data_IF_273493759895
#
_entry.id   IF_273493759895
#
_cell.length_a   1.000
_cell.length_b   1.000
_cell.length_c   1.000
_cell.angle_alpha   90.00
_cell.angle_beta   90.00
_cell.angle_gamma   90.00
#
_symmetry.space_group_name_H-M   'P 1'
#
loop_
_entity.id
_entity.type
_entity.pdbx_description
1 polymer ?
#
# COMPACT_ATOMS: atom_id res chain seq x y z
N UNK A 1 11.67 69.98 -41.05
CA UNK A 1 10.70 68.51 -40.50
C UNK A 1 10.96 67.14 -41.60
N UNK A 2 11.78 66.85 -41.99
CA UNK A 2 12.28 65.70 -42.43
C UNK A 2 12.84 64.71 -41.68
N UNK A 3 13.47 65.38 -40.35
CA UNK A 3 14.28 64.94 -39.68
C UNK A 3 12.97 64.23 -38.30
N UNK A 4 11.97 64.87 -38.39
CA UNK A 4 10.85 64.37 -37.76
C UNK A 4 9.88 62.77 -37.81
N UNK A 5 10.27 62.92 -39.51
CA UNK A 5 9.26 61.58 -40.09
C UNK A 5 10.35 60.78 -39.65
N UNK A 6 11.48 60.92 -40.21
CA UNK A 6 13.08 59.62 -40.20
C UNK A 6 13.09 58.99 -38.96
N UNK A 7 12.84 59.57 -38.14
CA UNK A 7 12.81 59.01 -36.50
C UNK A 7 11.68 58.80 -36.17
N UNK A 8 10.43 59.15 -36.61
CA UNK A 8 8.67 58.51 -36.62
C UNK A 8 8.80 57.07 -37.65
N UNK A 9 9.63 56.74 -38.98
CA UNK A 9 9.66 55.66 -39.56
C UNK A 9 10.80 54.51 -39.08
N UNK A 10 11.79 55.54 -38.57
CA UNK A 10 13.00 54.33 -37.76
C UNK A 10 12.37 53.61 -36.67
N UNK A 11 11.61 54.65 -35.80
CA UNK A 11 10.86 53.69 -34.82
C UNK A 11 9.37 53.19 -35.22
N UNK A 12 8.82 53.10 -36.28
CA UNK A 12 7.93 52.11 -36.72
C UNK A 12 8.63 50.79 -37.16
N UNK A 13 9.61 50.90 -37.88
CA UNK A 13 10.40 49.68 -38.47
C UNK A 13 10.81 49.26 -37.24
N UNK A 14 11.51 49.40 -36.28
CA UNK A 14 11.75 48.94 -34.91
C UNK A 14 10.98 48.41 -34.41
N UNK A 15 9.74 48.61 -34.03
CA UNK A 15 8.84 48.33 -33.88
C UNK A 15 7.85 46.88 -34.36
N UNK A 16 7.81 47.01 -35.53
CA UNK A 16 7.35 46.35 -36.71
C UNK A 16 8.62 44.98 -36.56
N UNK A 17 9.75 44.57 -36.58
CA UNK A 17 10.88 43.96 -36.15
C UNK A 17 10.69 43.22 -34.89
N UNK A 18 10.28 44.19 -33.75
CA UNK A 18 9.92 43.27 -32.68
C UNK A 18 8.60 42.67 -32.20
N UNK A 19 7.93 43.65 -33.12
CA UNK A 19 6.55 42.46 -33.70
C UNK A 19 6.98 40.95 -34.62
N UNK A 20 7.28 41.32 -35.46
CA UNK A 20 7.84 40.33 -36.11
C UNK A 20 8.46 39.19 -35.50
N UNK A 21 9.40 39.50 -34.93
CA UNK A 21 9.98 38.44 -33.74
C UNK A 21 9.65 37.25 -32.82
N UNK A 22 8.88 37.83 -32.36
CA UNK A 22 7.42 38.17 -31.28
C UNK A 22 7.09 37.08 -32.12
N UNK A 23 6.25 36.89 -32.82
CA UNK A 23 5.15 36.24 -33.96
C UNK A 23 6.34 34.67 -34.03
N UNK A 24 7.62 35.13 -34.92
CA UNK A 24 7.96 34.00 -35.11
C UNK A 24 8.64 33.18 -33.75
N UNK A 25 8.99 34.01 -32.85
CA UNK A 25 8.87 32.99 -31.53
C UNK A 25 7.66 32.40 -30.58
N UNK A 26 6.51 32.88 -30.90
CA UNK A 26 5.35 32.63 -30.66
C UNK A 26 5.30 31.49 -31.40
N UNK A 27 5.10 31.15 -32.88
CA UNK A 27 5.06 30.02 -33.73
C UNK A 27 5.75 28.70 -33.33
N UNK A 28 7.60 29.15 -33.23
CA UNK A 28 8.03 28.06 -32.57
C UNK A 28 7.93 27.31 -31.12
N UNK A 29 7.27 28.34 -30.21
CA UNK A 29 7.21 28.08 -28.87
C UNK A 29 5.83 26.89 -29.47
N UNK A 30 5.23 27.13 -29.85
CA UNK A 30 3.41 26.88 -30.64
C UNK A 30 3.76 25.33 -30.64
N UNK A 31 4.93 25.07 -31.90
CA UNK A 31 5.22 23.80 -32.13
C UNK A 31 6.21 23.12 -31.10
N UNK A 32 6.91 23.59 -30.48
CA UNK A 32 7.71 22.88 -29.26
C UNK A 32 6.69 22.43 -28.37
N UNK A 33 5.23 23.00 -28.12
CA UNK A 33 4.12 22.61 -27.02
C UNK A 33 3.95 21.19 -27.89
N UNK A 34 3.37 21.26 -29.15
CA UNK A 34 2.88 19.83 -30.23
C UNK A 34 3.90 19.03 -30.08
N UNK A 35 5.14 19.39 -30.00
CA UNK A 35 6.36 18.18 -30.18
C UNK A 35 6.34 17.40 -29.19
N UNK A 36 6.10 18.30 -27.85
CA UNK A 36 6.63 17.50 -26.47
C UNK A 36 5.43 17.59 -25.87
N UNK A 37 4.46 17.55 -26.13
CA UNK A 37 2.91 16.85 -26.11
C UNK A 37 2.98 15.78 -26.39
N UNK A 38 3.11 15.13 -27.59
CA UNK A 38 3.29 13.49 -28.37
C UNK A 38 4.16 13.30 -27.72
N UNK A 39 5.69 13.63 -27.50
CA UNK A 39 6.62 13.01 -27.11
C UNK A 39 6.09 12.26 -25.26
N UNK A 40 5.42 13.21 -24.95
CA UNK A 40 4.97 13.08 -23.23
C UNK A 40 3.57 11.81 -23.27
N UNK A 41 2.73 11.91 -24.70
CA UNK A 41 1.98 10.93 -24.75
C UNK A 41 2.23 9.29 -25.20
N UNK A 42 3.33 9.46 -26.19
CA UNK A 42 4.36 8.52 -26.37
C UNK A 42 4.82 8.03 -25.12
N UNK A 43 5.71 8.56 -24.08
CA UNK A 43 5.47 8.16 -23.35
C UNK A 43 4.75 7.56 -22.17
N UNK A 44 3.70 8.28 -21.98
CA UNK A 44 2.43 7.78 -21.09
C UNK A 44 1.97 6.41 -21.74
N UNK A 45 2.09 6.22 -23.05
CA UNK A 45 1.57 4.88 -23.85
C UNK A 45 2.13 3.61 -23.31
N UNK A 46 3.59 3.94 -23.45
CA UNK A 46 4.62 3.04 -22.82
C UNK A 46 4.24 2.49 -21.71
N UNK A 47 4.52 3.38 -20.71
CA UNK A 47 4.40 3.38 -19.31
C UNK A 47 2.91 2.73 -18.66
N UNK A 48 1.68 2.84 -19.79
CA UNK A 48 0.60 2.45 -19.56
C UNK A 48 0.68 0.76 -19.80
N UNK A 49 1.74 0.62 -20.98
CA UNK A 49 1.39 -0.84 -21.48
C UNK A 49 2.35 -1.74 -20.21
N UNK A 50 3.65 -1.08 -19.49
CA UNK A 50 3.69 -1.58 -18.49
C UNK A 50 3.40 -1.59 -17.26
N UNK A 51 2.81 -0.91 -17.02
CA UNK A 51 1.25 -1.12 -15.67
C UNK A 51 0.54 -2.07 -15.76
N UNK A 52 0.21 -1.62 -16.90
CA UNK A 52 -0.60 -3.26 -17.43
C UNK A 52 -0.33 -4.58 -16.79
N UNK A 53 0.63 -4.57 -17.87
CA UNK A 53 1.19 -5.78 -17.36
C UNK A 53 2.15 -6.33 -15.87
N UNK A 54 2.07 -5.29 -15.16
CA UNK A 54 2.41 -5.49 -13.60
C UNK A 54 1.03 -5.33 -12.87
N UNK A 55 0.07 -4.93 -13.29
CA UNK A 55 -1.33 -5.36 -12.55
C UNK A 55 -1.61 -6.00 -13.02
N UNK A 56 -1.85 -7.47 -14.42
CA UNK A 56 -1.93 -8.67 -14.66
C UNK A 56 -1.70 -9.32 -13.66
N UNK A 57 -0.02 -9.34 -13.25
CA UNK A 57 1.03 -10.20 -12.89
C UNK A 57 0.26 -9.92 -11.01
N UNK A 58 -0.03 -8.77 -10.58
CA UNK A 58 0.16 -8.68 -9.36
C UNK A 58 -1.48 -8.77 -8.56
N UNK A 59 -2.44 -8.66 -9.78
CA UNK A 59 -3.96 -9.44 -9.89
C UNK A 59 -4.24 -10.83 -8.97
N UNK A 60 -3.58 -11.49 -9.88
CA UNK A 60 -2.98 -12.92 -9.77
C UNK A 60 -2.24 -13.20 -8.46
N UNK A 61 -0.72 -12.79 -8.00
CA UNK A 61 -0.66 -13.32 -6.71
C UNK A 61 -1.52 -12.64 -5.41
N UNK A 62 -1.88 -11.30 -5.47
CA UNK A 62 -2.61 -10.93 -4.55
C UNK A 62 -3.99 -12.02 -4.44
N UNK A 63 -4.78 -12.20 -5.06
CA UNK A 63 -5.68 -13.37 -5.26
C UNK A 63 -5.99 -14.37 -4.54
N UNK A 64 -4.10 -15.23 -5.28
CA UNK A 64 -3.61 -16.43 -4.28
C UNK A 64 -3.49 -16.23 -2.92
N UNK A 65 -2.62 -15.08 -2.84
CA UNK A 65 -2.49 -14.99 -1.39
C UNK A 65 -4.11 -14.38 -0.59
N UNK A 66 -4.96 -13.89 -1.00
CA UNK A 66 -6.10 -13.62 -0.67
C UNK A 66 -6.90 -15.46 -0.03
N UNK A 67 -6.71 -15.59 -0.74
CA UNK A 67 -7.13 -17.64 -0.94
C UNK A 67 -6.86 -17.99 0.47
N UNK A 68 -5.19 -18.14 0.32
CA UNK A 68 -4.42 -18.29 2.10
C UNK A 68 -5.16 -17.80 3.48
N UNK A 69 -5.73 -16.47 2.93
CA UNK A 69 -5.84 -15.70 3.85
C UNK A 69 -7.30 -15.67 4.61
N UNK A 70 -7.96 -16.57 4.45
CA UNK A 70 -9.31 -16.73 4.70
C UNK A 70 -10.80 -16.07 4.06
N UNK A 71 -10.35 -15.89 2.57
CA UNK A 71 -10.83 -15.65 1.57
C UNK A 71 -10.69 -16.15 0.50
N UNK A 72 -11.07 -17.37 0.19
CA UNK A 72 -10.98 -18.63 -0.60
C UNK A 72 -11.97 -18.28 -1.89
N UNK A 73 -12.98 -17.52 -2.07
CA UNK A 73 -13.43 -16.82 -3.27
C UNK A 73 -13.17 -15.45 -3.29
N UNK A 74 -12.04 -14.75 -2.51
CA UNK A 74 -11.23 -13.43 -2.80
C UNK A 74 -11.01 -13.36 -4.21
N UNK A 75 -11.67 -12.22 -5.06
CA UNK A 75 -11.31 -11.60 -6.66
C UNK A 75 -10.72 -9.88 -6.14
N UNK A 76 -9.19 -10.28 -6.38
CA UNK A 76 -8.68 -9.10 -6.03
C UNK A 76 -8.04 -8.15 -8.19
N UNK A 77 -8.28 -6.64 -8.22
CA UNK A 77 -8.10 -6.37 -9.73
C UNK A 77 -7.71 -5.68 -9.57
N UNK A 78 -6.88 -4.88 -10.45
CA UNK A 78 -5.91 -3.73 -10.67
C UNK A 78 -6.43 -3.11 -11.98
N UNK A 79 -7.63 -2.24 -12.06
CA UNK A 79 -7.96 -1.35 -12.78
C UNK A 79 -6.82 -0.10 -13.10
N UNK A 80 -6.54 -0.45 -14.69
CA UNK A 80 -5.45 0.58 -15.41
C UNK A 80 -6.30 1.36 -16.42
N UNK A 81 -7.10 2.56 -16.11
CA UNK A 81 -7.47 3.02 -17.44
C UNK A 81 -6.97 4.28 -18.15
N UNK A 82 -6.69 4.34 -19.45
CA UNK A 82 -5.74 5.58 -19.82
C UNK A 82 -6.74 6.22 -20.18
N UNK A 83 -6.25 7.88 -20.31
CA UNK A 83 -6.84 8.76 -20.54
C UNK A 83 -6.20 10.10 -21.20
N UNK A 84 -5.94 10.30 -22.28
CA UNK A 84 -4.70 11.43 -22.97
C UNK A 84 -5.13 12.60 -22.70
N UNK A 85 -6.82 12.92 -21.81
CA UNK A 85 -7.13 14.06 -21.12
C UNK A 85 -6.52 14.54 -20.38
N UNK A 86 -5.95 13.53 -19.68
CA UNK A 86 -5.52 13.41 -17.70
C UNK A 86 -3.97 13.32 -17.76
N UNK A 87 -3.17 13.83 -19.37
CA UNK A 87 -2.12 13.73 -18.81
C UNK A 87 -1.13 14.32 -18.29
N UNK A 88 -0.48 13.71 -17.18
CA UNK A 88 0.43 14.50 -16.31
C UNK A 88 1.68 14.09 -16.03
N UNK A 89 2.66 14.60 -15.00
CA UNK A 89 3.96 14.44 -14.57
C UNK A 89 4.02 13.05 -14.41
N UNK A 90 3.31 11.98 -14.04
CA UNK A 90 3.36 10.91 -13.63
C UNK A 90 2.32 9.46 -14.67
N UNK A 91 2.14 10.23 -16.01
CA UNK A 91 1.30 9.13 -16.94
C UNK A 91 0.17 9.99 -17.45
N UNK A 92 -1.03 8.97 -17.98
CA UNK A 92 -1.95 9.77 -18.40
C UNK A 92 -3.11 8.72 -17.72
N UNK A 93 -2.63 7.32 -16.74
CA UNK A 93 -3.54 6.16 -16.20
C UNK A 93 -4.26 6.74 -14.83
N UNK A 94 -5.05 6.18 -14.75
CA UNK A 94 -6.25 6.31 -13.50
C UNK A 94 -5.53 4.57 -13.37
N UNK A 95 -5.83 4.80 -11.76
CA UNK A 95 -5.09 2.94 -11.29
C UNK A 95 -6.42 3.19 -10.20
N UNK A 96 -7.13 1.95 -10.30
CA UNK A 96 -8.28 1.62 -8.98
C UNK A 96 -7.52 0.31 -8.73
N UNK A 97 -7.50 -0.18 -7.47
CA UNK A 97 -7.50 -1.34 -6.85
C UNK A 97 -9.16 -1.96 -6.39
N UNK A 98 -9.80 -3.39 -7.00
CA UNK A 98 -11.18 -3.58 -6.91
C UNK A 98 -11.13 -4.80 -6.54
N UNK A 99 -11.95 -5.28 -5.41
CA UNK A 99 -12.01 -6.26 -4.99
C UNK A 99 -13.39 -7.01 -4.58
N UNK A 100 -13.71 -8.16 -4.51
CA UNK A 100 -14.71 -9.02 -3.71
C UNK A 100 -14.01 -9.89 -3.17
N UNK A 101 -14.71 -10.17 -1.64
CA UNK A 101 -14.41 -11.01 -1.21
C UNK A 101 -15.85 -12.36 -0.79
N UNK A 102 -16.22 -11.96 -1.33
CA UNK A 102 -17.95 -13.20 -1.37
C UNK A 102 -17.94 -13.55 -3.08
N UNK A 103 -19.23 -14.70 -3.13
CA UNK A 103 -18.82 -14.91 -4.27
C UNK A 103 -20.31 -14.20 -5.10
N UNK A 104 -20.43 -14.04 -6.08
CA UNK A 104 -21.71 -13.26 -6.82
C UNK A 104 -21.55 -11.81 -6.65
N UNK A 105 -20.92 -11.22 -5.37
CA UNK A 105 -20.83 -10.22 -5.59
C UNK A 105 -19.91 -9.19 -6.53
N UNK A 106 -20.02 -8.07 -7.15
CA UNK A 106 -19.09 -7.48 -7.60
C UNK A 106 -18.14 -6.89 -7.48
N UNK A 107 -16.96 -6.70 -8.27
CA UNK A 107 -15.76 -5.88 -7.56
C UNK A 107 -15.92 -4.48 -7.59
N UNK A 108 -15.61 -4.05 -6.13
CA UNK A 108 -15.63 -2.69 -5.66
C UNK A 108 -14.30 -2.17 -5.20
N UNK A 109 -14.41 -0.70 -5.45
CA UNK A 109 -13.32 -0.45 -4.60
C UNK A 109 -12.42 -0.93 -3.32
N UNK A 110 -11.62 -0.94 -3.09
CA UNK A 110 -10.75 -1.70 -1.98
C UNK A 110 -11.46 -0.15 -0.68
N UNK A 111 -11.55 0.95 -0.89
CA UNK A 111 -11.72 1.56 0.44
C UNK A 111 -13.51 1.04 0.60
N UNK A 112 -14.21 0.35 -0.38
CA UNK A 112 -16.02 0.07 0.04
C UNK A 112 -15.69 -1.59 0.74
N UNK A 113 -14.27 -1.89 1.50
CA UNK A 113 -14.37 -3.17 2.00
C UNK A 113 -14.85 -3.40 3.45
N UNK A 114 -15.87 -3.63 3.93
CA UNK A 114 -16.76 -3.65 4.82
C UNK A 114 -15.68 -3.68 6.08
N UNK A 115 -15.32 -5.17 5.67
CA UNK A 115 -14.58 -5.84 6.89
C UNK A 115 -13.04 -5.59 7.24
N UNK A 116 -12.81 -4.58 8.70
CA UNK A 116 -11.20 -4.59 8.86
C UNK A 116 -10.35 -5.65 8.76
N UNK A 117 -10.92 -7.06 8.92
CA UNK A 117 -9.68 -7.74 9.05
C UNK A 117 -9.32 -8.49 7.82
N UNK A 118 -10.40 -8.12 7.06
CA UNK A 118 -10.49 -8.87 5.16
C UNK A 118 -9.55 -7.06 5.01
N UNK A 119 -9.87 -6.23 5.09
CA UNK A 119 -8.51 -4.81 4.77
C UNK A 119 -7.15 -5.27 5.13
N UNK A 120 -7.27 -5.17 6.02
CA UNK A 120 -6.01 -5.75 6.78
C UNK A 120 -4.82 -7.06 6.14
N UNK A 121 -5.76 -7.76 5.88
CA UNK A 121 -5.40 -8.87 5.50
C UNK A 121 -5.18 -9.09 3.83
N UNK A 122 -5.87 -8.04 3.58
CA UNK A 122 -5.02 -7.76 1.63
C UNK A 122 -4.40 -6.96 1.47
N UNK A 123 -4.08 -5.97 2.66
CA UNK A 123 -3.04 -5.35 2.54
C UNK A 123 -1.57 -5.33 3.22
N UNK A 124 -1.95 -7.12 3.97
CA UNK A 124 -0.75 -7.74 4.34
C UNK A 124 -0.35 -8.53 3.01
N UNK A 125 -1.15 -8.94 2.03
CA UNK A 125 -0.78 -9.72 0.65
C UNK A 125 -0.51 -8.45 0.01
N UNK A 126 -0.77 -7.43 0.03
CA UNK A 126 0.28 -6.45 -0.66
C UNK A 126 1.12 -6.10 -0.93
N UNK A 127 1.57 -5.77 0.49
CA UNK A 127 2.69 -5.51 1.22
C UNK A 127 3.87 -6.56 1.09
N UNK A 128 3.45 -7.95 1.21
CA UNK A 128 4.39 -9.15 1.61
C UNK A 128 4.85 -9.37 0.00
N UNK A 129 4.03 -9.00 -1.50
CA UNK A 129 4.57 -9.25 -2.89
C UNK A 129 5.08 -8.33 -2.88
N UNK A 130 4.92 -7.29 -2.39
CA UNK A 130 5.86 -5.98 -3.31
C UNK A 130 6.76 -5.63 -2.09
N UNK A 131 7.12 -6.11 -0.95
CA UNK A 131 8.35 -6.17 0.07
C UNK A 131 9.93 -5.61 -0.35
N UNK A 132 9.80 -6.07 -1.59
CA UNK A 132 10.97 -6.11 -2.39
C UNK A 132 11.50 -4.99 -3.18
N UNK A 133 10.20 -4.65 -3.72
CA UNK A 133 10.55 -3.39 -4.29
C UNK A 133 9.96 -1.73 -3.62
N UNK A 134 9.88 -2.02 -2.66
CA UNK A 134 9.08 -0.79 -1.24
C UNK A 134 10.01 -0.41 -0.32
N UNK A 135 10.35 0.28 -0.29
CA UNK A 135 11.45 1.18 0.88
C UNK A 135 9.88 1.18 1.94
N UNK A 136 9.60 0.43 2.76
CA UNK A 136 8.55 1.37 3.72
C UNK A 136 9.27 0.59 5.17
N UNK A 137 9.51 1.83 5.33
CA UNK A 137 10.48 1.78 7.08
C UNK A 137 9.89 0.84 8.25
N UNK A 138 8.46 1.31 7.81
CA UNK A 138 7.77 0.57 9.37
C UNK A 138 6.06 0.30 9.12
N UNK A 139 5.70 -1.03 9.35
CA UNK A 139 4.09 -1.17 9.04
C UNK A 139 3.86 -1.45 10.92
N UNK A 140 2.49 -0.86 10.56
CA UNK A 140 1.42 -1.46 12.05
C UNK A 140 0.33 -1.99 11.37
N UNK A 141 -0.37 -3.39 11.47
CA UNK A 141 -1.16 -3.91 11.36
C UNK A 141 -2.10 -3.94 12.56
N UNK A 142 -2.94 -3.42 12.22
CA UNK A 142 -4.55 -3.58 13.44
C UNK A 142 -5.47 -4.68 12.92
N UNK A 143 -6.30 -5.49 14.16
CA UNK A 143 -7.35 -6.53 13.36
C UNK A 143 -7.08 -7.73 12.03
N UNK A 144 -5.96 -7.68 12.10
CA UNK A 144 -4.99 -8.54 10.90
C UNK A 144 -5.65 -10.01 11.20
N UNK A 145 -5.81 -10.01 12.27
CA UNK A 145 -6.36 -11.94 13.26
C UNK A 145 -7.58 -11.61 13.61
N UNK A 146 -8.69 -10.87 13.32
CA UNK A 146 -9.89 -10.72 13.60
C UNK A 146 -10.67 -11.50 12.37
N UNK A 147 -11.19 -12.39 12.85
CA UNK A 147 -12.50 -13.61 12.15
C UNK A 147 -12.07 -14.63 11.37
N UNK A 148 -10.16 -15.15 12.12
CA UNK A 148 -9.85 -16.14 11.68
C UNK A 148 -9.31 -17.24 12.86
N UNK A 149 -8.50 -18.68 12.77
CA UNK A 149 -8.48 -18.83 13.50
C UNK A 149 -7.12 -20.20 13.06
N UNK A 150 -6.59 -20.96 13.99
CA UNK A 150 -6.21 -21.80 13.88
C UNK A 150 -5.10 -21.96 12.36
N UNK A 151 -5.35 -22.84 11.11
CA UNK A 151 -3.71 -22.85 10.24
C UNK A 151 -4.33 -21.53 9.23
N UNK A 152 -5.17 -20.45 9.06
CA UNK A 152 -5.16 -19.17 8.72
C UNK A 152 -4.44 -18.44 9.96
N UNK A 153 -4.46 -18.61 10.99
CA UNK A 153 -3.77 -17.53 11.64
C UNK A 153 -2.18 -18.00 11.86
N UNK A 154 -1.55 -19.02 11.41
CA UNK A 154 -0.32 -19.98 11.05
C UNK A 154 -0.08 -19.18 9.44
N UNK A 155 -0.54 -18.86 9.54
CA UNK A 155 -0.54 -18.34 7.45
C UNK A 155 0.08 -16.56 7.72
N UNK A 156 -1.05 -16.23 8.31
CA UNK A 156 -0.90 -14.63 9.22
C UNK A 156 0.26 -14.70 9.93
N UNK A 157 0.38 -15.39 10.92
CA UNK A 157 1.63 -14.67 11.51
C UNK A 157 3.18 -15.00 10.57
N UNK A 158 3.50 -15.87 9.67
CA UNK A 158 4.18 -16.15 8.90
C UNK A 158 4.70 -15.48 8.04
N UNK A 159 3.40 -14.66 7.11
CA UNK A 159 3.63 -13.77 6.51
C UNK A 159 4.50 -12.71 7.33
N UNK A 160 3.39 -11.93 8.27
CA UNK A 160 4.16 -11.03 9.21
C UNK A 160 5.68 -11.30 9.50
N UNK A 161 5.92 -12.82 10.02
CA UNK A 161 7.51 -12.65 10.05
C UNK A 161 8.10 -12.81 8.61
N UNK A 162 7.83 -13.27 7.65
CA UNK A 162 8.80 -12.61 6.34
C UNK A 162 8.84 -11.58 6.02
N UNK A 163 7.82 -10.86 6.30
CA UNK A 163 7.52 -9.15 6.44
C UNK A 163 8.81 -8.53 7.08
N UNK A 164 8.95 -9.08 8.31
CA UNK A 164 9.89 -8.76 9.60
C UNK A 164 10.70 -8.88 9.11
N UNK A 165 11.45 -9.68 8.08
CA UNK A 165 13.19 -9.71 7.92
C UNK A 165 13.68 -8.23 7.17
N UNK A 166 12.92 -7.55 6.44
CA UNK A 166 12.74 -6.02 5.60
C UNK A 166 12.84 -5.22 5.79
N UNK A 167 11.81 -5.40 6.72
CA UNK A 167 10.79 -4.15 7.08
C UNK A 167 10.49 -3.88 8.72
N UNK A 168 10.62 -2.82 9.74
CA UNK A 168 9.93 -2.84 11.16
C UNK A 168 8.02 -3.68 11.12
N UNK A 169 8.05 -4.44 11.27
CA UNK A 169 6.67 -5.00 11.21
C UNK A 169 6.18 -4.86 12.39
N UNK A 170 4.67 -3.95 13.25
CA UNK A 170 4.34 -3.84 14.25
C UNK A 170 2.94 -4.72 14.01
N UNK A 171 2.36 -5.78 15.10
CA UNK A 171 0.79 -6.36 14.79
C UNK A 171 0.49 -6.15 16.20
N UNK A 172 -0.86 -6.21 16.08
CA UNK A 172 -1.70 -5.59 17.57
C UNK A 172 -2.09 -7.23 17.38
N UNK A 173 -2.89 -8.23 18.18
CA UNK A 173 -2.94 -9.51 17.66
C UNK A 173 -3.46 -10.39 19.31
N UNK A 174 -4.56 -10.57 19.54
CA UNK A 174 -4.78 -11.89 20.49
C UNK A 174 -4.70 -12.94 20.05
N UNK A 175 -4.08 -13.50 19.42
CA UNK A 175 -4.14 -14.78 18.69
C UNK A 175 -2.45 -15.55 19.00
N UNK A 176 -2.55 -17.14 19.75
CA UNK A 176 -1.46 -16.89 19.54
C UNK A 176 -0.42 -17.73 18.57
N UNK A 177 -1.32 -18.26 17.66
CA UNK A 177 -0.42 -18.54 16.73
C UNK A 177 0.49 -17.48 15.74
N UNK A 178 -0.21 -15.79 16.04
CA UNK A 178 0.62 -14.61 15.27
C UNK A 178 1.18 -14.03 16.39
N UNK A 179 0.93 -14.47 17.68
CA UNK A 179 1.67 -13.47 18.37
C UNK A 179 3.29 -14.57 18.73
N UNK A 180 3.06 -15.61 18.40
CA UNK A 180 4.02 -16.85 18.54
C UNK A 180 5.31 -16.32 17.68
N UNK A 181 4.68 -16.25 15.74
CA UNK A 181 5.96 -15.78 15.17
C UNK A 181 6.10 -14.76 15.16
N UNK A 182 6.33 -13.89 15.75
CA UNK A 182 7.06 -12.44 16.56
C UNK A 182 7.96 -12.59 17.16
N UNK A 183 9.32 -12.09 16.21
CA UNK A 183 10.75 -11.84 16.89
C UNK A 183 10.50 -10.94 18.33
N UNK A 184 9.94 -10.26 18.88
CA UNK A 184 9.75 -9.62 20.13
C UNK A 184 8.34 -9.63 20.49
N UNK A 185 8.18 -9.55 21.73
CA UNK A 185 6.83 -9.94 22.09
C UNK A 185 6.17 -8.33 23.14
N UNK A 186 5.46 -7.72 23.05
CA UNK A 186 4.88 -6.48 23.92
C UNK A 186 3.52 -6.87 24.47
N UNK A 187 3.55 -7.14 26.23
CA UNK A 187 2.11 -7.09 26.60
C UNK A 187 1.87 -5.50 26.79
N UNK A 188 0.19 -5.27 26.94
CA UNK A 188 -0.58 -4.93 26.56
C UNK A 188 -1.32 -4.85 28.01
N UNK A 189 -1.43 -3.48 28.99
CA UNK A 189 -2.40 -4.41 29.81
C UNK A 189 -2.56 -2.92 30.59
N UNK A 190 -4.36 -2.57 30.53
CA UNK A 190 -5.15 -1.38 31.14
C UNK A 190 -5.19 -1.68 32.94
N UNK A 191 -4.87 -0.71 33.62
CA UNK A 191 -5.08 -0.54 35.44
C UNK A 191 -5.61 0.88 35.30
N UNK A 192 -6.48 0.53 36.05
CA UNK A 192 -7.82 1.14 36.25
C UNK A 192 -7.34 1.65 38.07
N UNK A 193 -7.52 2.80 39.07
CA UNK A 193 -7.30 2.80 39.96
C UNK A 193 -8.68 3.56 40.57
N UNK A 194 -9.60 3.43 39.73
CA UNK A 194 -11.44 3.93 39.77
C UNK A 194 -11.41 4.66 39.49
N UNK A 195 -10.68 5.96 39.40
CA UNK A 195 -10.50 7.15 38.71
C UNK A 195 -10.09 7.28 37.49
N UNK A 196 -8.57 6.70 37.02
CA UNK A 196 -7.96 7.15 35.69
C UNK A 196 -7.71 5.92 35.41
N UNK A 197 -7.57 5.12 33.85
CA UNK A 197 -7.26 3.92 33.60
C UNK A 197 -5.86 4.05 32.47
N UNK A 198 -4.78 3.88 32.96
CA UNK A 198 -3.65 3.55 32.32
C UNK A 198 -3.68 2.61 31.48
N UNK A 199 -2.92 2.83 29.96
CA UNK A 199 -2.21 1.51 29.82
C UNK A 199 -1.11 1.48 29.42
N UNK A 200 -0.39 0.29 30.01
CA UNK A 200 0.95 -0.16 29.99
C UNK A 200 1.38 -1.18 29.12
N UNK A 201 2.39 -0.58 28.58
CA UNK A 201 3.48 -1.71 27.31
C UNK A 201 4.23 -2.15 27.76
N UNK A 202 4.83 -3.27 28.07
CA UNK A 202 5.98 -3.92 28.20
C UNK A 202 6.63 -5.28 27.27
N UNK A 203 7.83 -4.97 27.19
CA UNK A 203 8.57 -6.15 26.77
C UNK A 203 8.40 -7.55 27.14
N UNK A 204 8.34 -8.27 26.81
CA UNK A 204 8.55 -9.84 27.76
C UNK A 204 9.83 -10.46 26.73
N UNK A 205 10.47 -10.89 28.04
CA UNK A 205 11.58 -11.64 28.02
C UNK A 205 11.54 -13.39 28.07
N UNK A 206 12.23 -14.11 27.09
CA UNK A 206 11.60 -15.48 26.54
C UNK A 206 11.04 -16.36 27.62
N UNK A 207 11.00 -16.04 28.91
CA UNK A 207 10.02 -16.75 29.76
C UNK A 207 8.53 -16.29 30.37
N UNK A 208 8.58 -14.71 30.17
CA UNK A 208 7.15 -13.95 30.42
C UNK A 208 6.35 -14.16 29.08
N UNK A 209 6.97 -14.70 27.65
CA UNK A 209 6.74 -14.55 26.25
C UNK A 209 5.87 -15.73 26.49
N UNK A 210 6.67 -16.96 26.89
CA UNK A 210 6.01 -18.48 27.08
C UNK A 210 4.44 -18.14 27.56
N UNK A 211 5.02 -17.75 28.79
CA UNK A 211 3.60 -17.89 29.91
C UNK A 211 2.60 -17.52 29.27
N UNK A 212 2.58 -16.05 28.30
CA UNK A 212 1.56 -15.13 27.68
C UNK A 212 0.97 -16.11 26.61
N UNK A 213 1.89 -16.98 25.84
CA UNK A 213 1.39 -17.76 24.90
C UNK A 213 0.77 -19.05 25.25
N UNK A 214 0.96 -19.51 26.77
CA UNK A 214 0.40 -20.15 27.15
C UNK A 214 -1.14 -19.60 27.85
N UNK A 215 -1.05 -18.84 28.36
CA UNK A 215 -2.32 -17.77 28.61
C UNK A 215 -3.35 -17.60 26.99
N UNK A 216 -2.54 -17.20 26.21
CA UNK A 216 -3.57 -17.00 24.79
C UNK A 216 -4.11 -18.50 24.71
N UNK A 217 -3.51 -19.47 24.95
CA UNK A 217 -4.08 -20.81 24.74
C UNK A 217 -5.03 -21.08 25.41
N UNK A 218 -4.73 -21.28 26.47
CA UNK A 218 -5.67 -22.04 27.97
C UNK A 218 -6.38 -21.02 28.37
N UNK A 219 -6.37 -19.82 28.10
CA UNK A 219 -7.56 -19.18 28.90
C UNK A 219 -6.61 -18.77 30.58
N UNK A 220 -7.68 -18.99 31.77
CA UNK A 220 -7.02 -18.12 32.90
C UNK A 220 -6.25 -19.56 33.11
N UNK A 221 -6.19 -20.78 32.83
CA UNK A 221 -5.11 -21.31 33.54
C UNK A 221 -4.20 -21.89 32.85
N UNK A 222 -2.96 -21.91 33.18
CA UNK A 222 -1.90 -22.56 32.35
C UNK A 222 -1.47 -23.75 33.03
N UNK A 223 -1.86 -24.46 31.59
CA UNK A 223 -1.25 -26.01 32.22
C UNK A 223 -0.09 -26.44 31.61
N UNK A 224 0.41 -27.83 32.17
CA UNK A 224 2.09 -28.30 31.29
C UNK A 224 1.57 -28.35 29.62
N UNK A 225 0.11 -28.78 29.19
CA UNK A 225 0.04 -28.95 27.87
C UNK A 225 -0.17 -27.60 27.04
N UNK A 226 -0.37 -26.22 27.94
CA UNK A 226 -0.75 -25.26 27.51
C UNK A 226 0.58 -24.87 27.09
N UNK A 227 1.75 -25.01 28.18
CA UNK A 227 2.92 -24.97 28.06
C UNK A 227 3.82 -25.54 27.11
N UNK A 228 3.75 -26.84 26.90
CA UNK A 228 4.06 -27.26 25.55
C UNK A 228 3.76 -27.01 24.24
N UNK A 229 2.26 -26.61 23.88
CA UNK A 229 2.34 -26.58 23.05
C UNK A 229 2.44 -24.40 22.77
N UNK A 230 2.72 -23.71 23.54
CA UNK A 230 3.10 -22.21 23.64
C UNK A 230 4.81 -22.42 23.27
N UNK A 231 5.60 -23.54 23.44
CA UNK A 231 7.19 -24.14 23.00
C UNK A 231 6.97 -24.53 21.54
N UNK A 232 5.53 -24.94 21.22
CA UNK A 232 5.87 -25.39 19.47
C UNK A 232 5.78 -24.35 18.92
N UNK A 233 4.92 -23.36 19.23
CA UNK A 233 4.32 -21.76 18.67
C UNK A 233 5.63 -20.84 18.61
N UNK A 234 6.59 -21.15 19.66
CA UNK A 234 8.04 -20.10 19.26
C UNK A 234 9.22 -20.95 18.94
N UNK A 235 8.70 -22.38 18.74
CA UNK A 235 9.55 -23.19 17.15
C UNK A 235 9.53 -23.03 16.19
N UNK A 236 8.70 -22.68 15.50
CA UNK A 236 7.88 -23.01 14.05
C UNK A 236 8.30 -21.61 13.55
#
# INVERSE_FOLDING_TARGET
DRRKVLLANNKMLEEQRLLDDSAGSLESLSQQVVEHHQLALETARQLHALRQASADELTQLITESMHSLSMPHGVFAIEVAFDERHLTADGADHIEFRVTTNPGQPLQPIAKVASGGELSRIALAIQVITARKMETPALIFDEVDVGISGPTAAVVGKLLRQLGESTQVMCVTHLPQVAGCGHHHFFVCKETDGEMTETHMQPLDKRARLQELARLLGGSEVTRNTLANAKELLAA
#
